data_IF_580493556718
#
_entry.id   IF_580493556718
#
_cell.length_a   1.000
_cell.length_b   1.000
_cell.length_c   1.000
_cell.angle_alpha   90.00
_cell.angle_beta   90.00
_cell.angle_gamma   90.00
#
_symmetry.space_group_name_H-M   'P 1'
#
loop_
_entity.id
_entity.type
_entity.pdbx_description
1 polymer ?
#
# COMPACT_ATOMS: atom_id res chain seq x y z
N UNK A 1 32.49 23.76 -12.31
CA UNK A 1 31.66 24.06 -11.94
C UNK A 1 30.99 21.75 -12.04
N UNK A 2 31.28 21.39 -12.94
CA UNK A 2 30.98 19.44 -12.97
C UNK A 2 30.93 19.59 -11.81
N UNK A 3 32.39 19.35 -11.76
CA UNK A 3 33.09 18.37 -10.26
C UNK A 3 32.31 18.64 -9.24
N UNK A 4 32.22 20.22 -8.79
CA UNK A 4 30.83 20.61 -7.36
C UNK A 4 29.48 20.21 -7.66
N UNK A 5 29.14 19.91 -9.15
CA UNK A 5 27.92 19.51 -9.07
C UNK A 5 27.48 17.74 -8.77
N UNK A 6 28.82 17.11 -9.47
CA UNK A 6 28.94 16.02 -9.25
C UNK A 6 29.21 15.40 -7.33
N UNK A 7 30.01 16.52 -6.54
CA UNK A 7 30.12 16.24 -5.31
C UNK A 7 28.46 16.52 -4.19
N UNK A 8 27.86 17.65 -5.10
CA UNK A 8 26.56 17.87 -4.49
C UNK A 8 25.69 16.65 -4.64
N UNK A 9 25.37 16.03 -5.84
CA UNK A 9 25.24 14.24 -6.08
C UNK A 9 25.58 13.39 -5.18
N UNK A 10 26.32 13.28 -4.74
CA UNK A 10 27.29 12.37 -4.06
C UNK A 10 26.91 12.47 -2.49
N UNK A 11 26.72 13.89 -1.97
CA UNK A 11 25.91 14.37 -0.88
C UNK A 11 24.40 14.06 -0.70
N UNK A 12 23.84 14.38 -1.93
CA UNK A 12 22.27 13.83 -2.08
C UNK A 12 22.15 12.06 -1.57
N UNK A 13 22.87 11.48 -2.49
CA UNK A 13 22.58 10.32 -2.27
C UNK A 13 23.05 9.99 -0.70
N UNK A 14 24.50 10.18 -0.14
CA UNK A 14 24.46 10.13 0.78
C UNK A 14 23.68 9.98 2.22
N UNK A 15 23.08 11.69 1.74
CA UNK A 15 21.51 11.92 2.60
C UNK A 15 20.30 10.72 2.46
N UNK A 16 20.03 10.59 0.98
CA UNK A 16 19.11 9.28 1.13
C UNK A 16 19.34 7.92 1.48
N UNK A 17 20.36 7.51 1.33
CA UNK A 17 20.10 6.44 1.91
C UNK A 17 20.67 6.50 3.68
N UNK A 18 21.20 7.67 4.40
CA UNK A 18 21.24 7.66 5.41
C UNK A 18 19.55 8.13 5.69
N UNK A 19 18.28 8.93 5.53
CA UNK A 19 17.71 9.09 5.87
C UNK A 19 16.41 8.06 5.83
N UNK A 20 16.85 7.11 4.79
CA UNK A 20 15.87 5.88 4.61
C UNK A 20 16.45 4.50 5.42
N UNK A 21 17.55 4.58 6.22
CA UNK A 21 18.06 3.72 7.44
C UNK A 21 17.39 4.44 8.55
N UNK A 22 17.66 5.96 8.91
CA UNK A 22 16.69 6.46 9.71
C UNK A 22 15.15 6.09 9.80
N UNK A 23 14.68 5.86 8.89
CA UNK A 23 13.14 5.41 8.16
C UNK A 23 12.62 4.08 8.88
N UNK A 24 13.99 3.36 9.52
CA UNK A 24 13.61 2.00 9.98
C UNK A 24 12.87 1.93 11.12
N UNK A 25 12.80 2.62 11.93
CA UNK A 25 12.52 2.74 12.98
C UNK A 25 11.62 3.85 13.37
N UNK A 26 10.70 4.01 14.25
CA UNK A 26 9.99 5.07 14.68
C UNK A 26 10.55 5.75 15.01
N UNK A 27 11.66 6.10 16.43
CA UNK A 27 12.25 7.12 16.97
C UNK A 27 13.49 8.10 15.88
N UNK A 28 13.79 7.12 15.15
CA UNK A 28 14.39 8.13 13.87
C UNK A 28 13.29 8.12 12.21
N UNK A 29 12.46 7.75 12.62
CA UNK A 29 11.73 8.32 11.31
C UNK A 29 11.46 10.23 10.85
N UNK A 30 11.41 10.88 12.03
CA UNK A 30 11.24 11.66 11.89
C UNK A 30 12.81 12.77 11.06
N UNK A 31 13.24 12.18 11.80
CA UNK A 31 14.87 12.76 11.51
C UNK A 31 15.16 11.94 9.82
N UNK A 32 15.45 10.83 9.87
CA UNK A 32 15.33 9.78 8.86
C UNK A 32 14.71 10.73 7.42
N UNK A 33 13.65 11.36 7.58
CA UNK A 33 12.58 11.86 6.51
C UNK A 33 12.83 13.33 6.44
N UNK A 34 13.51 14.20 7.63
CA UNK A 34 14.10 15.80 7.40
C UNK A 34 15.20 16.01 6.40
N UNK A 35 16.01 14.52 6.76
CA UNK A 35 18.19 14.04 5.98
C UNK A 35 17.56 13.66 4.85
N UNK A 36 16.44 13.35 4.00
CA UNK A 36 16.24 12.48 2.77
C UNK A 36 15.24 13.79 1.54
N UNK A 37 14.72 14.97 2.83
CA UNK A 37 14.41 16.02 2.25
C UNK A 37 15.36 16.89 1.97
N UNK A 38 16.40 17.00 2.92
CA UNK A 38 17.65 17.97 2.53
C UNK A 38 18.38 17.43 1.25
N UNK A 39 18.50 16.22 1.26
CA UNK A 39 19.39 15.52 -0.01
C UNK A 39 18.55 15.57 -1.03
N UNK A 40 17.07 15.57 -1.60
CA UNK A 40 16.36 16.55 -2.45
C UNK A 40 16.62 18.00 -2.86
N UNK A 41 16.75 18.33 -1.28
CA UNK A 41 17.33 19.83 -1.67
C UNK A 41 18.36 20.38 -2.50
N UNK A 42 19.05 19.58 -2.17
CA UNK A 42 20.69 19.45 -2.53
C UNK A 42 20.70 18.87 -4.07
N UNK A 43 19.70 17.74 -4.22
CA UNK A 43 19.63 17.22 -5.81
C UNK A 43 19.12 18.36 -6.62
N UNK A 44 18.39 18.97 -6.19
CA UNK A 44 17.39 19.98 -7.13
C UNK A 44 18.26 21.26 -7.11
N UNK A 45 19.06 21.45 -6.44
CA UNK A 45 19.85 22.88 -6.51
C UNK A 45 21.30 22.74 -7.21
N UNK A 46 20.99 21.48 -7.32
CA UNK A 46 22.97 20.92 -7.82
C UNK A 46 22.23 21.00 -9.23
N UNK A 47 20.91 20.33 -10.07
CA UNK A 47 20.39 20.14 -11.20
C UNK A 47 20.13 21.61 -11.73
N UNK A 48 20.09 22.43 -11.05
CA UNK A 48 19.62 23.76 -11.38
C UNK A 48 21.05 24.31 -11.88
N UNK A 49 22.35 24.22 -11.02
CA UNK A 49 23.63 24.58 -11.33
C UNK A 49 24.10 23.65 -12.77
N UNK A 50 23.73 23.40 -13.46
CA UNK A 50 24.12 22.59 -14.58
C UNK A 50 24.28 23.36 -15.74
N UNK A 51 25.31 23.34 -16.59
CA UNK A 51 25.92 24.61 -17.57
C UNK A 51 25.01 24.41 -18.44
N UNK A 52 24.56 25.60 -19.26
CA UNK A 52 23.20 25.59 -20.34
C UNK A 52 22.03 25.63 -19.50
N UNK A 53 21.09 24.81 -18.41
CA UNK A 53 20.00 25.77 -18.14
C UNK A 53 19.47 26.68 -18.27
N UNK A 54 18.40 26.81 -19.04
CA UNK A 54 17.96 27.63 -19.73
C UNK A 54 16.29 27.84 -19.33
N UNK A 55 15.49 28.65 -19.97
CA UNK A 55 13.81 28.42 -18.97
C UNK A 55 13.54 28.52 -17.72
N UNK A 56 14.31 29.24 -17.64
CA UNK A 56 14.34 29.70 -15.51
C UNK A 56 12.48 29.85 -15.04
N UNK A 57 11.57 30.91 -16.32
CA UNK A 57 10.59 30.92 -16.08
C UNK A 57 9.72 30.06 -15.57
N UNK A 58 10.08 29.08 -17.11
CA UNK A 58 9.10 27.76 -17.13
C UNK A 58 9.56 26.80 -16.58
N UNK A 59 10.84 26.46 -15.80
CA UNK A 59 11.12 25.75 -14.25
C UNK A 59 10.23 26.16 -12.96
N UNK A 60 10.69 27.41 -12.87
CA UNK A 60 10.06 28.00 -11.62
C UNK A 60 8.57 28.09 -11.57
N UNK A 61 7.50 28.05 -12.26
CA UNK A 61 6.14 27.97 -12.88
C UNK A 61 5.94 26.53 -12.59
N UNK A 62 6.61 25.45 -13.27
CA UNK A 62 6.42 23.88 -12.53
C UNK A 62 6.79 23.64 -11.23
N UNK A 63 8.26 23.87 -10.86
CA UNK A 63 7.60 23.94 -9.24
C UNK A 63 6.73 24.80 -8.50
N UNK A 64 6.03 25.77 -8.83
CA UNK A 64 5.22 26.75 -8.33
C UNK A 64 4.19 25.66 -8.38
N UNK A 65 3.39 24.68 -9.55
CA UNK A 65 2.29 24.64 -9.65
C UNK A 65 2.50 23.08 -9.33
N UNK A 66 3.24 22.40 -8.80
CA UNK A 66 3.78 21.22 -8.47
C UNK A 66 3.69 21.26 -6.99
N UNK A 67 3.91 22.47 -6.29
CA UNK A 67 3.73 22.78 -5.07
C UNK A 67 2.49 23.00 -4.29
N UNK A 68 1.95 24.05 -5.17
CA UNK A 68 0.38 24.46 -5.45
C UNK A 68 -0.78 23.14 -5.64
N UNK A 69 -0.17 22.24 -6.04
CA UNK A 69 -0.97 21.25 -6.15
C UNK A 69 -0.60 20.56 -5.33
N UNK A 70 0.32 19.89 -5.21
CA UNK A 70 0.96 18.62 -4.08
C UNK A 70 0.87 18.90 -2.52
N UNK A 71 1.57 20.25 -1.72
CA UNK A 71 1.76 20.30 -0.09
C UNK A 71 -0.13 20.44 0.02
N UNK A 72 -1.29 21.39 -0.64
CA UNK A 72 -2.60 21.26 -0.32
C UNK A 72 -2.84 19.85 -0.42
N UNK A 73 -2.80 19.16 -0.90
CA UNK A 73 -3.46 17.94 -1.03
C UNK A 73 -2.97 16.84 -0.32
N UNK A 74 -1.34 16.78 -0.32
CA UNK A 74 -0.65 16.00 1.31
C UNK A 74 -1.19 16.08 2.40
N UNK A 75 -1.75 17.72 2.74
CA UNK A 75 -1.91 17.92 4.29
C UNK A 75 -3.42 17.82 4.30
N UNK A 76 -4.03 17.99 3.53
CA UNK A 76 -5.42 17.57 3.68
C UNK A 76 -6.09 16.28 3.48
N UNK A 77 -5.03 15.55 3.69
CA UNK A 77 -5.97 13.79 3.47
C UNK A 77 -5.91 13.09 5.00
N UNK A 78 -7.20 12.80 4.73
CA UNK A 78 -7.26 12.33 6.30
C UNK A 78 -6.01 10.69 5.84
N UNK A 79 -5.57 10.17 7.60
CA UNK A 79 -5.16 9.36 7.72
C UNK A 79 -5.34 7.68 6.91
N UNK A 80 -6.69 7.69 7.13
CA UNK A 80 -7.30 6.56 6.46
C UNK A 80 -7.56 6.61 5.26
N UNK A 81 -6.93 7.70 4.27
CA UNK A 81 -7.54 8.34 2.58
C UNK A 81 -5.80 7.75 2.11
N UNK A 82 -4.39 7.84 3.44
CA UNK A 82 -3.18 7.45 2.49
C UNK A 82 -2.88 6.70 1.73
N UNK A 83 -3.83 5.37 1.48
CA UNK A 83 -3.13 4.52 0.14
C UNK A 83 -3.79 5.16 -1.28
N UNK A 84 -4.53 5.92 -1.18
CA UNK A 84 -5.06 6.31 -2.69
C UNK A 84 -4.07 7.75 -2.98
N UNK A 85 -3.24 8.72 -2.07
CA UNK A 85 -2.95 9.48 -2.21
C UNK A 85 -1.38 8.96 -2.63
N UNK A 86 -0.91 8.15 -2.14
CA UNK A 86 0.56 7.53 -2.45
C UNK A 86 0.44 6.93 -3.60
N UNK A 87 -0.75 6.32 -4.05
CA UNK A 87 -1.21 5.58 -5.77
C UNK A 87 -0.78 6.65 -6.77
N UNK A 88 -1.50 7.99 -6.04
CA UNK A 88 -1.72 9.24 -7.00
C UNK A 88 0.05 9.72 -7.20
N UNK A 89 0.83 9.80 -5.84
CA UNK A 89 1.75 10.60 -6.39
C UNK A 89 3.07 9.69 -6.90
N UNK A 90 2.78 7.89 -6.87
CA UNK A 90 3.66 7.35 -8.01
C UNK A 90 3.15 7.34 -8.68
N UNK A 91 1.81 7.63 -9.41
CA UNK A 91 1.37 7.89 -11.04
C UNK A 91 1.97 8.52 -11.52
N UNK A 92 1.97 10.56 -10.74
CA UNK A 92 2.58 11.38 -11.07
C UNK A 92 4.03 11.47 -11.25
N UNK A 93 4.84 10.76 -10.24
CA UNK A 93 6.19 9.94 -10.89
C UNK A 93 6.53 9.47 -12.18
N UNK A 94 5.35 8.48 -12.47
CA UNK A 94 5.80 7.52 -13.41
C UNK A 94 5.32 8.61 -14.36
N UNK A 95 4.40 9.54 -14.82
CA UNK A 95 4.30 10.10 -15.97
C UNK A 95 5.26 11.30 -16.25
N UNK A 96 5.98 11.82 -14.91
CA UNK A 96 7.07 12.30 -15.51
C UNK A 96 8.40 11.90 -16.35
N UNK A 97 8.56 10.48 -15.75
CA UNK A 97 9.47 9.44 -16.17
C UNK A 97 9.01 9.70 -17.95
N UNK A 98 7.56 9.36 -18.13
CA UNK A 98 7.36 9.13 -19.55
C UNK A 98 7.69 10.21 -20.43
N UNK A 99 7.21 11.68 -19.88
CA UNK A 99 7.56 12.64 -20.71
C UNK A 99 9.01 12.98 -21.16
N UNK A 100 9.47 12.93 -20.02
CA UNK A 100 11.29 12.93 -20.01
C UNK A 100 11.87 12.26 -21.03
N UNK A 101 11.38 10.79 -21.24
CA UNK A 101 11.21 10.27 -22.03
C UNK A 101 11.03 10.69 -24.00
N UNK A 102 9.65 11.09 -23.84
CA UNK A 102 9.04 11.68 -24.72
C UNK A 102 10.33 13.22 -25.06
N UNK A 103 10.53 14.00 -24.34
CA UNK A 103 11.60 15.05 -24.62
C UNK A 103 12.84 14.33 -24.96
N UNK A 104 13.53 13.84 -24.76
CA UNK A 104 14.50 13.04 -25.17
C UNK A 104 14.56 12.50 -26.43
N UNK A 105 13.33 12.06 -26.58
CA UNK A 105 13.01 11.33 -27.75
C UNK A 105 13.50 12.66 -28.97
N UNK A 106 12.60 13.44 -28.54
CA UNK A 106 12.68 14.77 -29.78
C UNK A 106 13.66 15.48 -29.89
N UNK A 107 14.35 15.64 -28.14
CA UNK A 107 16.14 16.01 -28.46
C UNK A 107 16.73 15.12 -28.80
N UNK A 108 16.93 14.18 -29.21
CA UNK A 108 17.94 12.82 -29.83
C UNK A 108 17.81 12.77 -31.17
N UNK A 109 16.01 13.84 -32.13
CA UNK A 109 15.82 12.93 -33.64
C UNK A 109 14.99 11.49 -33.91
N UNK A 110 14.63 11.11 -32.39
CA UNK A 110 14.05 9.64 -32.56
C UNK A 110 15.81 8.70 -32.49
N UNK A 111 16.84 9.00 -31.77
CA UNK A 111 17.46 8.14 -31.37
C UNK A 111 18.89 7.42 -32.53
N UNK A 112 18.24 7.59 -33.74
CA UNK A 112 19.20 7.10 -34.75
C UNK A 112 20.57 7.72 -34.78
N UNK A 113 21.42 8.38 -34.02
CA UNK A 113 22.63 8.72 -33.84
C UNK A 113 23.09 8.26 -32.09
N UNK A 114 22.16 7.79 -31.24
CA UNK A 114 22.55 8.17 -30.00
C UNK A 114 23.15 6.45 -29.77
N UNK A 115 23.72 6.17 -28.62
CA UNK A 115 24.23 4.80 -28.26
C UNK A 115 23.01 4.20 -28.06
N UNK A 116 23.06 2.43 -28.36
CA UNK A 116 22.07 2.18 -28.18
C UNK A 116 21.62 1.53 -27.08
N UNK A 117 22.64 1.79 -26.08
CA UNK A 117 22.10 1.98 -24.29
C UNK A 117 20.94 3.13 -24.30
N UNK A 118 21.05 3.88 -24.90
CA UNK A 118 19.94 5.54 -24.60
C UNK A 118 19.15 4.95 -25.36
N UNK A 119 18.70 4.61 -26.33
CA UNK A 119 17.61 4.28 -26.49
C UNK A 119 16.78 3.14 -26.24
N UNK A 120 17.54 2.10 -25.85
CA UNK A 120 16.58 1.12 -24.74
C UNK A 120 16.45 1.47 -23.49
N UNK A 121 17.09 2.42 -22.87
CA UNK A 121 16.94 2.75 -21.69
C UNK A 121 15.68 3.96 -21.73
N UNK A 122 15.76 4.84 -22.17
CA UNK A 122 14.79 5.87 -22.83
C UNK A 122 12.63 5.33 -23.42
N UNK A 123 13.67 4.07 -24.09
CA UNK A 123 11.96 3.46 -24.16
C UNK A 123 11.65 2.09 -23.29
N UNK A 124 12.66 2.32 -22.60
CA UNK A 124 12.09 0.98 -21.00
C UNK A 124 11.64 2.07 -20.53
N UNK A 125 11.85 3.22 -20.01
CA UNK A 125 11.55 4.17 -19.32
C UNK A 125 10.11 5.11 -19.70
N UNK A 126 10.05 4.95 -21.00
CA UNK A 126 9.12 5.47 -21.30
C UNK A 126 7.67 4.54 -21.20
N UNK A 127 8.27 3.20 -21.52
CA UNK A 127 6.73 2.26 -21.24
C UNK A 127 6.50 1.95 -19.65
N UNK A 128 7.75 1.93 -19.03
CA UNK A 128 7.08 1.66 -17.42
C UNK A 128 6.57 2.37 -17.02
N UNK A 129 6.73 3.88 -17.03
CA UNK A 129 6.80 5.52 -16.87
C UNK A 129 5.48 5.50 -16.73
N UNK A 130 4.59 5.07 -18.33
CA UNK A 130 3.23 5.34 -18.91
C UNK A 130 2.44 4.07 -17.89
N UNK A 131 3.09 2.83 -17.40
CA UNK A 131 2.26 2.06 -17.33
C UNK A 131 2.00 2.41 -15.85
N UNK A 132 3.06 2.77 -14.94
CA UNK A 132 3.24 3.49 -13.94
C UNK A 132 2.06 4.54 -13.51
N UNK A 133 2.16 5.25 -14.40
CA UNK A 133 1.11 6.63 -14.30
C UNK A 133 -0.52 6.16 -14.43
N UNK A 134 -0.61 5.47 -15.29
CA UNK A 134 -2.09 5.09 -15.70
C UNK A 134 -2.26 4.35 -14.65
N UNK A 135 -1.43 2.58 -14.59
CA UNK A 135 -2.12 2.03 -13.73
C UNK A 135 -2.41 2.82 -11.95
N UNK A 136 -1.89 3.74 -11.55
CA UNK A 136 -1.55 4.31 -10.35
C UNK A 136 -3.34 5.34 -10.56
N UNK A 137 -3.68 5.71 -11.69
CA UNK A 137 -4.81 6.35 -11.67
C UNK A 137 -5.97 5.43 -11.46
N UNK A 138 -5.56 4.15 -11.90
CA UNK A 138 -6.90 3.31 -11.80
C UNK A 138 -6.88 2.57 -10.12
N UNK A 139 -5.73 2.60 -9.80
CA UNK A 139 -5.42 1.96 -8.19
C UNK A 139 -6.26 3.23 -7.71
N UNK A 140 -5.68 4.70 -7.56
CA UNK A 140 -6.65 5.91 -7.14
C UNK A 140 -8.01 5.62 -7.14
N UNK A 141 -8.53 5.39 -8.39
CA UNK A 141 -10.17 5.76 -8.53
C UNK A 141 -10.65 4.43 -7.86
N UNK A 142 -9.96 3.37 -7.56
CA UNK A 142 -10.85 2.35 -7.19
C UNK A 142 -10.65 2.51 -5.43
N UNK A 143 -9.92 2.94 -4.73
CA UNK A 143 -9.37 3.28 -3.49
C UNK A 143 -10.15 4.78 -3.23
N UNK A 144 -10.17 5.33 -4.00
CA UNK A 144 -11.43 6.38 -3.54
C UNK A 144 -12.72 5.99 -3.92
N UNK A 145 -13.04 4.92 -4.58
CA UNK A 145 -14.40 4.47 -4.88
C UNK A 145 -15.40 5.28 -6.04
N UNK A 146 -14.38 5.88 -6.92
CA UNK A 146 -15.21 6.35 -8.06
C UNK A 146 -14.59 5.24 -9.16
N UNK A 147 -13.87 4.42 -9.10
CA UNK A 147 -14.33 2.86 -9.72
C UNK A 147 -14.56 1.70 -8.65
N UNK A 148 -15.34 0.69 -9.08
CA UNK A 148 -15.98 -0.90 -8.62
C UNK A 148 -14.47 -0.92 -7.86
N UNK A 149 -14.04 -1.29 -6.50
CA UNK A 149 -13.13 -1.74 -5.56
C UNK A 149 -13.24 -3.28 -6.49
N UNK A 150 -14.71 -3.94 -6.94
CA UNK A 150 -14.01 -5.33 -7.56
C UNK A 150 -13.84 -5.85 -9.21
N UNK A 151 -12.82 -6.88 -9.12
CA UNK A 151 -12.13 -7.29 -10.10
C UNK A 151 -12.85 -7.05 -11.61
N UNK A 152 -12.97 -6.01 -12.83
CA UNK A 152 -13.37 -5.32 -13.84
C UNK A 152 -12.48 -6.57 -15.12
N UNK A 153 -13.14 -7.36 -15.21
CA UNK A 153 -12.11 -8.19 -16.23
C UNK A 153 -13.06 -8.28 -17.96
N UNK A 154 -11.77 -8.70 -18.26
CA UNK A 154 -12.23 -9.08 -20.00
C UNK A 154 -12.26 -10.81 -19.82
N UNK A 155 -12.10 -11.27 -18.56
CA UNK A 155 -12.65 -13.09 -18.70
C UNK A 155 -11.12 -13.05 -19.11
N UNK A 156 -11.46 -14.40 -20.25
CA UNK A 156 -10.25 -15.12 -21.29
C UNK A 156 -9.53 -14.60 -22.14
N UNK A 157 -9.96 -13.39 -22.26
CA UNK A 157 -9.50 -11.88 -23.33
C UNK A 157 -8.41 -11.60 -22.72
N UNK A 158 -8.93 -11.81 -21.37
CA UNK A 158 -7.76 -10.69 -20.71
C UNK A 158 -5.83 -10.83 -20.92
N UNK A 159 -5.68 -11.99 -20.61
CA UNK A 159 -4.12 -11.90 -20.86
C UNK A 159 -3.69 -11.83 -22.55
N UNK A 160 -4.78 -12.39 -23.39
CA UNK A 160 -4.19 -12.21 -24.82
C UNK A 160 -4.71 -10.48 -25.31
N UNK A 161 -5.26 -9.88 -24.52
CA UNK A 161 -5.36 -8.85 -24.48
C UNK A 161 -4.27 -7.90 -24.34
N UNK A 162 -3.72 -8.11 -22.73
CA UNK A 162 -2.49 -7.48 -22.46
C UNK A 162 -1.28 -8.01 -23.24
N UNK A 163 -1.31 -9.25 -23.80
CA UNK A 163 -0.23 -9.36 -24.31
C UNK A 163 -0.34 -8.85 -25.80
N UNK A 164 -1.50 -8.31 -26.57
CA UNK A 164 -1.13 -7.79 -27.48
C UNK A 164 -1.26 -6.39 -27.51
N UNK A 165 -1.29 -5.87 -26.18
CA UNK A 165 -0.85 -4.16 -26.10
C UNK A 165 0.77 -4.33 -25.94
N UNK A 166 1.11 -5.02 -25.11
CA UNK A 166 2.73 -5.26 -24.46
C UNK A 166 3.39 -5.33 -25.96
N UNK A 167 3.30 -6.36 -26.83
CA UNK A 167 3.59 -6.82 -27.94
C UNK A 167 3.40 -5.10 -28.86
N UNK A 168 2.17 -4.28 -28.79
CA UNK A 168 1.73 -3.17 -29.57
C UNK A 168 3.10 -2.23 -28.98
N UNK A 169 3.39 -1.93 -27.82
CA UNK A 169 4.01 -1.26 -26.90
C UNK A 169 5.90 -1.70 -27.51
N UNK A 170 5.83 -2.56 -27.47
CA UNK A 170 7.64 -3.44 -27.71
C UNK A 170 7.86 -3.48 -29.32
N UNK A 171 6.43 -3.28 -30.24
CA UNK A 171 7.12 -3.01 -31.42
C UNK A 171 6.98 -1.52 -31.43
N UNK A 172 6.38 -0.49 -31.62
CA UNK A 172 6.85 1.05 -31.64
C UNK A 172 8.28 0.87 -31.08
N UNK A 173 8.74 0.67 -29.77
CA UNK A 173 9.57 0.75 -29.25
C UNK A 173 10.76 0.35 -30.27
N UNK A 174 11.21 -0.53 -30.47
CA UNK A 174 11.96 -1.60 -31.65
C UNK A 174 12.08 -0.57 -32.80
N UNK A 175 10.72 -0.34 -33.34
CA UNK A 175 10.81 0.72 -35.01
C UNK A 175 11.61 2.17 -34.08
N UNK A 176 11.27 2.51 -33.04
CA UNK A 176 11.84 3.42 -32.76
C UNK A 176 13.73 3.23 -32.88
N UNK A 177 14.24 2.28 -31.87
CA UNK A 177 15.13 2.48 -31.72
C UNK A 177 16.14 1.73 -33.27
N UNK A 178 15.49 1.56 -34.04
CA UNK A 178 15.91 0.74 -35.30
C UNK A 178 16.29 2.11 -36.59
N UNK A 179 15.68 3.30 -35.90
CA UNK A 179 15.94 4.40 -36.50
C UNK A 179 14.39 5.18 -37.24
N UNK A 180 13.10 4.85 -36.11
CA UNK A 180 11.96 5.86 -36.50
C UNK A 180 11.81 6.66 -35.66
N UNK A 181 11.64 7.46 -36.08
CA UNK A 181 11.84 9.29 -36.15
C UNK A 181 10.36 9.62 -36.03
N UNK A 182 9.50 9.22 -36.56
CA UNK A 182 8.46 10.10 -36.32
C UNK A 182 7.57 9.73 -34.87
N UNK A 183 7.05 11.31 -34.39
CA UNK A 183 6.60 11.62 -33.36
C UNK A 183 4.76 10.72 -33.02
N UNK A 184 4.72 10.03 -33.68
CA UNK A 184 3.52 9.45 -33.78
C UNK A 184 3.31 8.09 -33.48
N UNK A 185 5.10 7.61 -33.28
CA UNK A 185 5.61 6.46 -32.80
C UNK A 185 6.01 6.32 -31.45
N UNK A 186 6.17 7.71 -30.95
CA UNK A 186 6.61 8.10 -29.54
C UNK A 186 5.74 7.84 -28.97
N UNK A 187 4.08 8.72 -29.68
CA UNK A 187 2.72 8.77 -28.99
C UNK A 187 2.17 7.38 -28.76
N UNK A 188 2.34 6.71 -30.00
CA UNK A 188 1.53 5.26 -29.95
C UNK A 188 2.17 4.67 -28.92
N UNK A 189 3.55 4.28 -28.48
CA UNK A 189 4.22 3.47 -28.04
C UNK A 189 3.51 4.22 -26.20
N UNK A 190 3.46 5.71 -25.92
CA UNK A 190 3.31 6.12 -24.56
C UNK A 190 1.59 5.32 -24.76
N UNK A 191 0.58 5.58 -25.83
CA UNK A 191 -0.50 5.62 -25.46
C UNK A 191 -0.88 3.66 -24.94
N UNK A 192 0.41 2.87 -25.78
CA UNK A 192 -0.20 1.31 -25.96
C UNK A 192 0.26 0.81 -24.57
N UNK A 193 1.42 1.80 -23.95
CA UNK A 193 1.60 1.73 -22.37
C UNK A 193 0.71 1.98 -21.73
N UNK A 194 0.46 3.05 -21.60
CA UNK A 194 -1.23 3.75 -20.96
C UNK A 194 -2.15 2.89 -21.10
N UNK A 195 -2.33 2.26 -21.78
CA UNK A 195 -3.72 1.39 -22.05
C UNK A 195 -3.58 0.09 -21.53
N UNK A 196 -1.65 -0.40 -21.33
CA UNK A 196 -1.27 -1.78 -20.44
C UNK A 196 -1.55 -1.41 -19.42
N UNK A 197 -1.46 -0.28 -18.55
CA UNK A 197 -1.39 -0.26 -17.00
C UNK A 197 -2.65 -0.25 -17.06
N UNK A 198 -3.89 0.38 -17.76
CA UNK A 198 -4.90 0.58 -17.27
C UNK A 198 -5.32 -0.90 -17.26
N UNK A 199 -5.47 -1.96 -18.56
CA UNK A 199 -5.71 -2.84 -19.08
C UNK A 199 -4.81 -4.37 -17.52
N UNK A 200 -3.87 -3.88 -17.20
CA UNK A 200 -3.51 -4.73 -16.13
C UNK A 200 -3.87 -4.39 -14.52
N UNK A 201 -4.34 -3.27 -14.22
CA UNK A 201 -4.76 -2.90 -12.83
C UNK A 201 -6.23 -3.31 -12.89
N UNK A 202 -7.23 -2.69 -14.03
CA UNK A 202 -8.57 -2.92 -13.71
C UNK A 202 -8.98 -4.51 -13.08
N UNK A 203 -8.53 -5.78 -13.64
CA UNK A 203 -8.82 -6.64 -13.06
C UNK A 203 -8.74 -7.13 -11.61
N UNK A 204 -7.48 -6.29 -11.13
CA UNK A 204 -6.93 -6.66 -9.77
C UNK A 204 -7.76 -5.96 -8.55
N UNK A 205 -8.65 -7.02 -7.86
CA UNK A 205 -9.21 -6.81 -6.76
C UNK A 205 -8.97 -5.56 -5.84
N UNK A 206 -9.83 -4.60 -4.91
CA UNK A 206 -9.24 -3.56 -4.00
C UNK A 206 -8.63 -3.93 -3.16
N UNK A 207 -8.55 -4.95 -2.11
CA UNK A 207 -7.44 -5.36 -0.94
C UNK A 207 -6.31 -5.98 -1.74
N UNK A 208 -6.11 -6.54 -2.89
CA UNK A 208 -4.61 -6.36 -3.82
C UNK A 208 -4.34 -4.92 -4.31
N UNK A 209 -4.92 -4.27 -4.20
CA UNK A 209 -4.46 -2.81 -4.31
C UNK A 209 -3.19 -2.25 -3.41
N UNK A 210 -2.62 -2.55 -2.35
CA UNK A 210 -1.77 -1.97 -1.99
C UNK A 210 -0.18 -2.80 -2.11
N UNK A 211 -0.23 -4.53 -2.66
CA UNK A 211 0.89 -4.61 -3.59
C UNK A 211 1.06 -4.34 -4.75
N UNK A 212 -0.08 -3.86 -5.45
CA UNK A 212 -0.10 -3.43 -6.97
C UNK A 212 0.50 -1.99 -6.61
N UNK A 213 0.26 -1.10 -5.56
CA UNK A 213 0.71 -0.08 -5.73
C UNK A 213 2.22 0.18 -5.21
N UNK A 214 2.48 -0.54 -4.33
CA UNK A 214 4.17 -0.91 -3.99
C UNK A 214 4.96 -1.38 -5.29
N UNK A 215 4.17 -1.87 -6.27
CA UNK A 215 4.89 -3.14 -7.42
C UNK A 215 4.62 -2.03 -8.56
N UNK A 216 4.00 -1.19 -8.67
CA UNK A 216 3.98 -0.24 -9.30
C UNK A 216 4.88 1.05 -9.00
N UNK A 217 5.14 1.69 -7.87
CA UNK A 217 6.08 2.43 -7.11
C UNK A 217 7.51 1.64 -7.77
N UNK A 218 7.79 0.16 -7.04
CA UNK A 218 8.89 -0.51 -7.59
C UNK A 218 9.47 -0.01 -9.39
N UNK A 219 8.56 0.03 -10.12
CA UNK A 219 8.61 -0.02 -11.63
C UNK A 219 8.57 1.78 -12.11
N UNK A 220 8.17 2.44 -11.20
CA UNK A 220 8.37 3.70 -11.05
C UNK A 220 9.86 4.36 -10.88
N UNK A 221 10.30 3.54 -10.09
CA UNK A 221 11.71 3.50 -9.53
C UNK A 221 12.89 3.35 -10.74
N UNK A 222 12.44 2.01 -11.03
CA UNK A 222 13.02 1.47 -11.94
C UNK A 222 13.59 2.51 -13.59
N UNK A 223 11.92 2.72 -13.56
CA UNK A 223 12.01 3.50 -15.02
C UNK A 223 12.93 5.15 -14.91
N UNK A 224 13.18 5.50 -13.79
CA UNK A 224 13.84 7.05 -13.36
C UNK A 224 15.32 6.24 -13.36
N UNK A 225 15.76 5.10 -12.52
CA UNK A 225 17.27 4.70 -12.88
C UNK A 225 17.42 4.13 -14.51
N UNK A 226 16.51 4.06 -15.14
CA UNK A 226 16.71 3.39 -16.69
C UNK A 226 16.96 4.65 -17.62
N UNK A 227 15.89 5.98 -17.17
CA UNK A 227 16.23 7.14 -17.95
C UNK A 227 17.22 7.89 -17.15
N UNK A 228 17.80 7.82 -15.88
CA UNK A 228 19.37 8.32 -15.25
C UNK A 228 20.49 7.51 -16.12
N UNK A 229 20.11 6.68 -16.94
CA UNK A 229 21.41 6.18 -17.57
C UNK A 229 21.08 6.98 -19.34
N UNK A 230 20.18 7.24 -19.48
CA UNK A 230 20.17 7.58 -20.43
C UNK A 230 20.40 8.87 -20.77
N UNK A 231 20.14 9.78 -19.70
CA UNK A 231 20.46 11.07 -19.52
C UNK A 231 22.19 11.50 -18.70
N UNK A 232 22.82 10.42 -18.40
CA UNK A 232 24.16 10.26 -17.69
C UNK A 232 23.40 10.71 -16.42
N UNK A 233 22.94 10.87 -15.69
CA UNK A 233 22.13 11.61 -14.57
C UNK A 233 22.21 10.38 -13.52
N UNK A 234 23.26 10.82 -12.55
CA UNK A 234 23.81 9.94 -11.65
C UNK A 234 22.53 10.05 -10.32
N UNK A 235 21.96 10.76 -9.98
CA UNK A 235 20.93 11.37 -9.15
C UNK A 235 19.89 10.33 -9.62
N UNK A 236 19.29 10.43 -10.91
CA UNK A 236 17.97 9.71 -11.20
C UNK A 236 18.52 8.58 -11.10
N UNK A 237 19.59 7.66 -11.61
CA UNK A 237 20.37 6.42 -11.28
C UNK A 237 20.25 5.81 -9.59
N UNK A 238 21.04 6.65 -9.39
CA UNK A 238 20.75 6.28 -7.40
C UNK A 238 19.63 6.56 -6.85
N UNK A 239 18.68 7.61 -6.73
CA UNK A 239 17.43 7.29 -6.64
C UNK A 239 16.76 6.37 -7.18
N UNK A 240 16.73 6.18 -8.08
CA UNK A 240 15.40 5.42 -9.06
C UNK A 240 15.62 3.69 -8.35
N UNK A 241 17.46 3.32 -8.66
CA UNK A 241 17.54 2.12 -7.85
C UNK A 241 16.92 2.22 -6.41
N UNK A 242 17.24 3.05 -5.65
CA UNK A 242 17.17 3.10 -4.43
C UNK A 242 15.66 2.19 -4.06
N UNK A 243 14.92 3.29 -4.61
CA UNK A 243 13.25 3.39 -4.67
C UNK A 243 12.80 1.81 -5.28
N UNK A 244 13.03 1.49 -6.78
CA UNK A 244 13.35 0.21 -7.69
C UNK A 244 13.36 -0.83 -6.48
N UNK A 245 14.71 -1.27 -5.72
CA UNK A 245 14.93 -2.19 -4.95
C UNK A 245 14.39 -2.04 -3.70
N UNK A 246 13.76 -0.92 -2.85
CA UNK A 246 12.53 -0.98 -2.11
C UNK A 246 11.38 -1.31 -2.03
N UNK A 247 10.68 -1.05 -2.96
CA UNK A 247 9.51 -1.47 -3.27
C UNK A 247 9.41 -2.70 -4.11
N UNK A 248 10.16 -3.65 -4.70
CA UNK A 248 10.27 -4.16 -5.53
C UNK A 248 10.48 -5.64 -3.55
N UNK A 249 11.36 -5.00 -2.71
CA UNK A 249 11.03 -5.42 -1.63
C UNK A 249 9.92 -6.45 -0.80
N UNK A 250 9.36 -4.70 -0.67
CA UNK A 250 8.23 -4.23 -0.20
C UNK A 250 6.99 -4.66 -0.65
N UNK A 251 7.08 -5.24 -1.99
CA UNK A 251 5.86 -5.76 -2.88
C UNK A 251 5.85 -7.55 -2.24
N UNK A 252 6.99 -8.18 -2.38
CA UNK A 252 7.35 -9.49 -2.09
C UNK A 252 6.82 -10.01 -0.35
N UNK A 253 7.33 -9.18 0.76
CA UNK A 253 6.84 -9.16 1.67
C UNK A 253 5.38 -8.87 1.93
N UNK A 254 4.27 -8.13 1.42
CA UNK A 254 3.20 -7.84 0.72
C UNK A 254 2.58 -9.09 0.24
N UNK A 255 3.08 -9.51 -0.27
CA UNK A 255 2.39 -10.74 -1.23
C UNK A 255 2.66 -11.67 -0.10
N UNK A 256 4.00 -12.25 0.11
CA UNK A 256 3.91 -13.16 1.33
C UNK A 256 3.04 -13.29 2.64
N UNK A 257 3.02 -11.75 2.61
CA UNK A 257 2.04 -11.78 4.30
C UNK A 257 0.31 -11.77 3.49
N UNK A 258 -0.14 -12.30 2.68
CA UNK A 258 -1.32 -12.27 2.35
C UNK A 258 -1.28 -13.43 1.78
N UNK A 259 -0.40 -14.66 1.55
CA UNK A 259 -0.37 -15.65 1.25
C UNK A 259 -0.30 -15.82 -0.57
N UNK A 260 -0.18 -15.03 -0.95
CA UNK A 260 -0.26 -14.77 -2.55
C UNK A 260 0.94 -14.68 -3.12
N UNK A 261 1.57 -15.54 -4.56
CA UNK A 261 2.57 -14.93 -5.58
C UNK A 261 1.65 -13.35 -6.00
N UNK A 262 3.06 -12.92 -6.49
CA UNK A 262 2.92 -11.64 -7.07
C UNK A 262 2.52 -11.90 -8.67
N UNK A 263 2.91 -12.99 -8.98
CA UNK A 263 2.10 -13.36 -10.55
C UNK A 263 0.78 -13.65 -10.35
N UNK A 264 0.05 -14.42 -9.21
CA UNK A 264 -1.43 -14.46 -8.57
C UNK A 264 -2.14 -13.61 -8.89
N UNK A 265 -1.25 -12.70 -8.27
CA UNK A 265 -1.94 -11.07 -7.57
C UNK A 265 -2.45 -10.63 -9.42
N UNK A 266 -0.93 -9.76 -9.84
CA UNK A 266 -0.96 -9.51 -11.22
C UNK A 266 -2.18 -9.79 -12.44
N UNK A 267 -1.75 -11.61 -12.59
CA UNK A 267 -2.87 -12.44 -13.52
C UNK A 267 -3.97 -12.46 -13.48
N UNK A 268 -4.83 -11.41 -12.16
CA UNK A 268 -5.92 -10.92 -11.65
C UNK A 268 -6.97 -12.43 -11.51
N UNK A 269 -6.73 -12.82 -10.34
CA UNK A 269 -7.98 -14.17 -9.71
C UNK A 269 -7.55 -15.53 -10.37
N UNK A 270 -6.27 -15.50 -11.52
CA UNK A 270 -6.17 -16.63 -12.16
C UNK A 270 -5.25 -17.83 -11.15
N UNK A 271 -5.78 -17.80 -10.37
CA UNK A 271 -4.47 -18.56 -8.75
C UNK A 271 -5.80 -19.75 -8.14
N UNK A 272 -6.84 -19.32 -7.94
CA UNK A 272 -7.88 -20.08 -7.17
C UNK A 272 -7.87 -21.14 -8.17
N UNK A 273 -7.04 -22.04 -8.09
CA UNK A 273 -7.83 -23.08 -9.08
C UNK A 273 -9.23 -23.92 -8.21
N UNK A 274 -10.16 -24.23 -9.16
CA UNK A 274 -11.68 -24.02 -9.22
C UNK A 274 -11.70 -24.44 -7.71
N UNK A 275 -11.89 -23.39 -6.48
CA UNK A 275 -12.49 -23.48 -5.67
C UNK A 275 -13.97 -23.78 -5.95
N UNK A 276 -14.46 -25.75 -5.85
CA UNK A 276 -15.83 -25.30 -5.39
C UNK A 276 -16.65 -24.83 -4.73
N UNK A 277 -17.13 -23.72 -5.11
CA UNK A 277 -17.99 -23.03 -4.63
C UNK A 277 -18.37 -24.58 -3.10
N UNK A 278 -17.94 -24.20 -1.94
CA UNK A 278 -18.40 -24.94 -1.00
C UNK A 278 -19.85 -24.18 -0.74
N UNK A 279 -20.34 -25.02 -1.29
CA UNK A 279 -22.18 -24.90 -0.70
C UNK A 279 -21.98 -24.37 0.95
N UNK A 280 -21.75 -23.39 1.21
CA UNK A 280 -21.90 -22.78 2.49
C UNK A 280 -23.74 -23.97 3.17
N UNK A 281 -23.07 -24.34 3.85
CA UNK A 281 -24.62 -25.37 4.08
C UNK A 281 -25.12 -24.10 5.10
N UNK A 282 -26.78 -23.65 3.78
CA UNK A 282 -27.32 -22.80 4.98
C UNK A 282 -28.29 -23.43 6.69
N UNK A 283 -27.16 -24.04 7.00
CA UNK A 283 -26.64 -23.84 8.15
C UNK A 283 -27.14 -22.92 9.51
N UNK A 284 -27.80 -22.10 9.71
CA UNK A 284 -27.66 -21.12 10.78
C UNK A 284 -26.93 -21.40 12.07
N UNK A 285 -25.78 -21.92 11.94
CA UNK A 285 -24.90 -22.08 13.41
C UNK A 285 -25.28 -20.81 14.17
N UNK A 286 -25.32 -21.08 15.53
CA UNK A 286 -25.73 -20.34 16.44
C UNK A 286 -24.34 -19.34 16.90
N UNK A 287 -24.86 -18.32 16.80
CA UNK A 287 -23.77 -17.37 16.99
C UNK A 287 -24.09 -16.33 18.55
N UNK A 288 -23.72 -16.47 19.59
CA UNK A 288 -23.45 -15.84 20.68
C UNK A 288 -23.21 -13.99 20.57
N UNK A 289 -24.05 -13.28 21.29
CA UNK A 289 -24.39 -12.10 21.17
C UNK A 289 -23.94 -11.77 22.20
N UNK A 290 -22.65 -10.45 22.24
CA UNK A 290 -23.42 -9.40 23.80
C UNK A 290 -23.42 -8.29 23.78
N UNK A 291 -23.47 -7.24 24.53
CA UNK A 291 -23.66 -6.16 24.54
C UNK A 291 -22.49 -5.14 25.07
N UNK A 292 -22.47 -3.77 25.21
CA UNK A 292 -21.52 -3.57 25.22
C UNK A 292 -21.39 -3.17 26.67
N UNK A 293 -22.13 -3.52 27.76
CA UNK A 293 -22.19 -3.60 29.46
C UNK A 293 -21.08 -4.81 29.49
N UNK A 294 -22.02 -5.74 29.04
CA UNK A 294 -21.27 -7.04 29.38
C UNK A 294 -19.99 -7.35 28.70
N UNK A 295 -19.74 -6.81 27.81
CA UNK A 295 -17.74 -6.24 27.29
C UNK A 295 -17.66 -5.23 28.24
N UNK A 296 -17.97 -4.84 28.66
CA UNK A 296 -17.16 -3.53 29.80
C UNK A 296 -16.68 -4.53 31.51
N UNK A 297 -17.52 -5.17 31.53
CA UNK A 297 -18.14 -5.77 33.00
C UNK A 297 -16.60 -6.56 32.81
N UNK A 298 -16.46 -7.55 31.39
CA UNK A 298 -15.51 -8.58 31.19
C UNK A 298 -14.56 -7.95 31.09
N UNK A 299 -14.17 -7.03 30.56
CA UNK A 299 -12.92 -6.34 30.30
C UNK A 299 -12.41 -5.80 32.23
N UNK A 300 -13.56 -5.44 32.58
CA UNK A 300 -12.86 -4.35 33.85
C UNK A 300 -12.35 -5.78 34.85
N UNK A 301 -12.81 -6.88 34.63
CA UNK A 301 -11.98 -8.15 35.30
C UNK A 301 -11.26 -8.90 35.14
N UNK A 302 -10.84 -8.74 33.28
CA UNK A 302 -9.66 -8.95 33.32
C UNK A 302 -8.26 -8.84 33.61
N UNK A 303 -7.26 -9.60 33.71
CA UNK A 303 -5.55 -9.39 34.01
C UNK A 303 -4.94 -8.39 32.65
N UNK A 304 -5.31 -9.03 31.28
CA UNK A 304 -4.77 -8.78 30.36
C UNK A 304 -5.36 -8.79 28.90
N UNK A 305 -5.92 -7.57 28.53
CA UNK A 305 -7.13 -7.63 27.36
C UNK A 305 -5.71 -7.22 25.96
N UNK A 306 -6.25 -7.65 25.08
CA UNK A 306 -5.40 -7.57 23.70
C UNK A 306 -6.10 -7.28 22.73
N UNK A 307 -6.43 -6.07 21.77
CA UNK A 307 -6.82 -5.08 20.83
C UNK A 307 -6.30 -5.96 19.75
N UNK A 308 -7.41 -6.05 19.13
CA UNK A 308 -7.29 -6.82 17.44
C UNK A 308 -8.07 -5.87 16.21
N UNK A 309 -7.17 -4.58 16.20
CA UNK A 309 -7.45 -3.37 15.31
C UNK A 309 -7.74 -4.20 13.72
N UNK A 310 -8.77 -3.61 12.99
CA UNK A 310 -9.10 -3.92 11.78
C UNK A 310 -9.58 -2.75 10.71
N UNK A 311 -9.64 -3.32 9.54
CA UNK A 311 -9.88 -1.59 8.52
C UNK A 311 -11.74 -1.51 8.79
N UNK A 312 -12.10 -1.97 9.76
CA UNK A 312 -13.92 -1.59 10.04
C UNK A 312 -14.10 -0.29 10.95
N UNK A 313 -12.18 -0.48 12.08
CA UNK A 313 -12.14 0.64 13.03
C UNK A 313 -11.66 2.15 12.72
N UNK A 314 -11.22 1.80 11.43
CA UNK A 314 -10.67 2.74 10.41
C UNK A 314 -11.88 3.80 9.88
N UNK A 315 -12.74 2.87 8.84
CA UNK A 315 -13.54 3.41 8.33
C UNK A 315 -14.71 4.34 9.61
N UNK A 316 -14.78 3.12 10.72
CA UNK A 316 -15.49 4.43 11.86
C UNK A 316 -15.20 5.16 12.57
N UNK A 317 -13.64 6.09 11.98
CA UNK A 317 -12.91 6.69 12.73
C UNK A 317 -12.64 6.71 14.34
N UNK A 318 -12.68 5.49 14.78
CA UNK A 318 -13.06 4.93 16.30
C UNK A 318 -11.51 4.80 17.10
N UNK A 319 -10.25 5.21 16.64
CA UNK A 319 -9.06 4.75 17.15
C UNK A 319 -8.99 5.66 18.35
N UNK A 320 -9.24 6.77 18.65
CA UNK A 320 -9.09 7.58 19.76
C UNK A 320 -10.30 7.49 20.97
N UNK A 321 -11.66 6.86 20.39
CA UNK A 321 -12.42 6.05 21.22
C UNK A 321 -11.87 4.87 21.94
N UNK A 322 -11.39 3.86 21.29
CA UNK A 322 -10.41 3.03 21.41
C UNK A 322 -9.48 3.16 22.58
N UNK A 323 -8.45 4.04 22.03
CA UNK A 323 -7.53 4.59 22.77
C UNK A 323 -7.95 5.63 24.26
N UNK A 324 -9.07 5.88 24.42
CA UNK A 324 -10.19 6.48 25.58
C UNK A 324 -10.50 4.96 26.50
N UNK A 325 -10.80 3.94 25.85
CA UNK A 325 -11.23 2.56 26.42
C UNK A 325 -10.26 1.60 27.16
N UNK A 326 -8.71 2.07 26.31
CA UNK A 326 -7.31 1.28 27.02
C UNK A 326 -6.68 2.02 27.81
N UNK A 327 -6.98 2.87 27.95
CA UNK A 327 -6.45 4.48 29.18
C UNK A 327 -7.36 4.11 30.32
N UNK A 328 -8.79 3.61 30.65
CA UNK A 328 -9.72 3.35 31.31
C UNK A 328 -9.22 2.24 31.78
N UNK A 329 -8.90 1.20 31.06
CA UNK A 329 -8.35 -0.38 31.53
C UNK A 329 -7.11 -0.02 32.35
N UNK A 330 -6.09 0.54 31.32
CA UNK A 330 -4.70 0.64 32.06
C UNK A 330 -5.18 1.30 33.37
N UNK A 331 -5.55 2.55 33.57
CA UNK A 331 -5.59 3.03 35.31
C UNK A 331 -6.62 1.93 36.31
N UNK A 332 -7.22 1.02 35.59
CA UNK A 332 -7.57 0.21 36.84
C UNK A 332 -6.40 -1.36 37.30
N UNK A 333 -5.46 -0.55 36.18
CA UNK A 333 -4.01 -1.86 36.50
C UNK A 333 -4.46 -3.04 35.53
N UNK A 334 -5.10 -2.78 34.18
CA UNK A 334 -4.82 -3.92 33.45
C UNK A 334 -4.14 -3.82 32.46
N UNK A 335 -3.59 -4.86 32.23
CA UNK A 335 -2.64 -4.52 30.61
C UNK A 335 -2.99 -4.73 29.72
N UNK A 336 -3.19 -3.85 28.58
CA UNK A 336 -3.53 -3.36 27.39
C UNK A 336 -2.38 -3.47 26.35
N UNK A 337 -2.65 -4.48 25.18
CA UNK A 337 -2.17 -4.39 24.31
C UNK A 337 -2.40 -4.25 22.41
N UNK A 338 -2.48 -3.86 21.67
CA UNK A 338 -2.45 -4.02 20.18
C UNK A 338 -1.92 -4.60 19.24
N UNK A 339 -2.28 -5.99 19.23
CA UNK A 339 -2.46 -7.09 17.88
C UNK A 339 -2.09 -6.43 16.40
N UNK A 340 -1.48 -6.31 15.95
CA UNK A 340 -1.00 -5.24 14.75
C UNK A 340 -0.88 -6.87 13.65
N UNK A 341 -1.71 -6.68 12.54
CA UNK A 341 -1.89 -7.88 11.60
C UNK A 341 -1.39 -7.12 10.46
N UNK A 342 -0.21 -7.85 9.60
CA UNK A 342 0.96 -7.19 8.29
C UNK A 342 -0.05 -6.23 7.55
N UNK A 343 -0.70 -7.16 7.50
CA UNK A 343 -2.05 -6.72 5.92
C UNK A 343 -3.29 -6.47 6.74
N UNK A 344 -3.21 -6.07 7.87
CA UNK A 344 -4.82 -5.12 8.50
C UNK A 344 -4.61 -3.41 7.81
N UNK A 345 -5.96 -3.46 7.28
CA UNK A 345 -6.45 -2.11 6.57
C UNK A 345 -6.29 -2.16 4.83
N UNK A 346 -5.96 -0.92 4.87
CA UNK A 346 -5.75 -1.17 3.17
C UNK A 346 -4.48 -0.47 3.03
N UNK A 347 -3.17 -0.37 3.53
CA UNK A 347 -1.97 -0.24 2.71
C UNK A 347 -1.32 -0.73 4.03
N UNK A 348 0.37 -0.99 3.89
CA UNK A 348 0.83 -1.34 4.74
C UNK A 348 1.09 -0.62 5.92
N UNK A 349 1.09 -0.89 7.38
CA UNK A 349 1.47 -0.32 8.39
C UNK A 349 0.60 0.62 8.55
N UNK A 350 -0.86 0.35 8.20
CA UNK A 350 -2.44 1.53 8.20
C UNK A 350 -2.74 1.48 9.39
N UNK A 351 -2.66 -0.01 10.30
CA UNK A 351 -3.19 0.67 11.95
C UNK A 351 -2.17 0.83 12.70
N UNK A 352 -1.18 0.67 12.08
CA UNK A 352 -0.03 1.53 12.90
C UNK A 352 0.29 3.00 13.06
N UNK A 353 -0.09 3.30 12.19
CA UNK A 353 -0.19 5.30 11.73
C UNK A 353 -1.47 5.42 12.15
N UNK A 354 -2.49 5.10 12.19
CA UNK A 354 -3.95 5.56 12.85
C UNK A 354 -3.81 5.24 14.08
N UNK A 355 -3.22 4.23 15.02
CA UNK A 355 -2.95 4.30 16.53
C UNK A 355 -1.91 5.37 16.90
N UNK A 356 -1.23 5.39 15.95
CA UNK A 356 -0.30 6.91 16.66
C UNK A 356 -1.26 7.90 16.33
N UNK A 357 -1.56 8.45 15.32
CA UNK A 357 -2.48 9.35 15.60
C UNK A 357 -3.40 9.69 16.47
N UNK A 358 -3.87 8.36 16.99
CA UNK A 358 -4.66 8.19 18.56
C UNK A 358 -3.66 8.09 19.78
N UNK A 359 -2.75 8.66 19.68
CA UNK A 359 -1.78 8.53 20.95
C UNK A 359 -1.15 7.52 21.68
N UNK A 360 -1.59 6.11 21.04
CA UNK A 360 -1.17 4.80 21.36
C UNK A 360 0.67 4.83 21.55
N UNK A 361 1.15 4.03 22.93
CA UNK A 361 2.39 3.97 23.17
C UNK A 361 2.70 2.97 21.91
N UNK A 362 4.05 3.47 21.30
CA UNK A 362 4.80 2.01 20.57
C UNK A 362 5.50 0.92 20.94
N UNK A 363 5.51 1.18 22.31
CA UNK A 363 5.35 -0.31 22.97
C UNK A 363 4.55 -0.98 23.13
N UNK A 364 2.72 -0.66 23.10
CA UNK A 364 2.09 -1.52 23.28
C UNK A 364 1.41 -1.88 21.77
N UNK A 365 2.40 -1.37 20.87
CA UNK A 365 2.22 -2.24 19.45
C UNK A 365 2.92 -3.46 19.07
N UNK A 366 2.19 -4.35 19.16
CA UNK A 366 2.49 -5.19 18.81
C UNK A 366 2.71 -6.02 17.54
N UNK A 367 4.01 -6.59 16.53
CA UNK A 367 3.92 -7.20 15.77
C UNK A 367 3.36 -8.76 15.85
N UNK A 368 2.43 -9.11 14.66
CA UNK A 368 1.74 -10.28 14.81
C UNK A 368 2.61 -11.61 15.30
N UNK A 369 3.60 -11.48 14.69
CA UNK A 369 4.91 -12.69 15.40
C UNK A 369 5.31 -12.66 16.65
N UNK A 370 5.06 -11.35 17.06
CA UNK A 370 4.97 -11.68 18.66
C UNK A 370 4.29 -11.72 19.66
N UNK A 371 3.03 -10.67 19.39
CA UNK A 371 1.57 -11.28 20.23
C UNK A 371 1.14 -12.68 20.24
N UNK A 372 1.18 -13.20 19.01
CA UNK A 372 0.42 -14.49 18.52
C UNK A 372 1.44 -15.22 19.94
N UNK A 373 2.41 -15.77 20.69
CA UNK A 373 3.06 -15.95 21.73
C UNK A 373 1.96 -16.11 23.39
N UNK A 374 1.59 -14.84 23.19
CA UNK A 374 0.96 -14.60 23.95
C UNK A 374 -0.51 -14.58 24.10
N UNK A 375 -1.12 -14.94 23.43
CA UNK A 375 -2.65 -14.98 23.11
C UNK A 375 -3.47 -16.00 24.21
N UNK A 376 -2.32 -17.15 24.57
CA UNK A 376 -2.80 -17.97 25.30
C UNK A 376 -2.96 -17.28 26.89
N UNK A 377 -2.29 -16.61 27.16
CA UNK A 377 -2.44 -15.73 28.62
C UNK A 377 -3.32 -14.60 28.29
N UNK A 378 -3.67 -14.35 27.61
CA UNK A 378 -4.84 -13.37 26.97
C UNK A 378 -6.50 -13.64 27.58
N UNK A 379 -6.51 -12.69 29.24
CA UNK A 379 -8.24 -13.45 29.38
C UNK A 379 -9.29 -12.80 28.01
N UNK A 380 -8.63 -11.07 27.85
CA UNK A 380 -9.72 -10.71 26.55
C UNK A 380 -9.30 -10.44 25.18
N UNK A 381 -9.40 -11.15 23.99
CA UNK A 381 -9.21 -10.15 22.88
C UNK A 381 -10.43 -9.83 22.02
N UNK A 382 -10.46 -8.78 22.21
CA UNK A 382 -11.44 -7.40 21.58
C UNK A 382 -10.77 -7.21 20.08
N UNK A 383 -11.59 -8.30 19.18
CA UNK A 383 -11.83 -7.70 17.26
C UNK A 383 -12.64 -6.91 17.41
N UNK A 384 -12.09 -5.62 16.33
CA UNK A 384 -12.69 -4.30 16.42
C UNK A 384 -12.76 -4.46 14.62
N UNK A 385 -13.41 -4.73 14.17
CA UNK A 385 -13.80 -4.54 13.00
C UNK A 385 -12.77 -5.35 12.06
N UNK A 386 -12.27 -5.94 12.65
CA UNK A 386 -11.12 -7.48 11.64
C UNK A 386 -11.95 -8.74 11.15
N UNK A 387 -11.40 -9.49 10.26
CA UNK A 387 -12.19 -10.40 9.76
C UNK A 387 -11.20 -11.69 9.24
N UNK A 388 -11.15 -11.37 7.82
CA UNK A 388 -10.17 -12.30 7.79
C UNK A 388 -8.80 -12.53 8.41
N UNK A 389 -8.03 -11.46 8.70
CA UNK A 389 -6.75 -11.66 9.89
C UNK A 389 -6.85 -12.65 10.99
N UNK A 390 -8.63 -12.64 11.29
CA UNK A 390 -8.44 -14.01 12.41
C UNK A 390 -9.05 -14.87 12.39
N UNK A 391 -9.10 -15.61 11.12
CA UNK A 391 -10.20 -16.38 10.47
C UNK A 391 -9.33 -17.88 10.39
N UNK A 392 -9.45 -18.36 11.53
CA UNK A 392 -9.19 -19.89 11.68
C UNK A 392 -9.17 -20.81 10.43
N UNK A 393 -10.10 -20.95 9.67
CA UNK A 393 -9.61 -21.21 7.92
C UNK A 393 -8.66 -21.27 7.71
N UNK A 394 -7.80 -20.16 7.65
CA UNK A 394 -6.71 -19.99 7.37
C UNK A 394 -5.81 -21.27 8.02
N UNK A 395 -5.69 -21.85 8.86
CA UNK A 395 -4.88 -22.72 8.99
C UNK A 395 -5.88 -24.50 9.10
N UNK A 396 -7.11 -24.49 9.20
CA UNK A 396 -8.08 -25.53 9.21
C UNK A 396 -8.43 -26.10 8.03
N UNK A 397 -8.31 -25.27 7.40
CA UNK A 397 -9.41 -25.53 5.95
C UNK A 397 -8.55 -25.36 5.09
N UNK A 398 -8.46 -26.73 4.29
CA UNK A 398 -7.21 -26.68 2.59
C UNK A 398 -7.79 -25.97 1.43
N UNK A 399 -9.37 -26.15 1.42
CA UNK A 399 -10.07 -25.41 0.73
C UNK A 399 -10.23 -23.82 0.81
N UNK A 400 -9.51 -23.17 1.86
CA UNK A 400 -10.28 -22.00 2.14
C UNK A 400 -9.16 -21.36 1.10
N UNK A 401 -10.07 -19.93 0.49
CA UNK A 401 -9.04 -18.86 -0.19
C UNK A 401 -7.94 -18.30 0.17
N UNK A 402 -8.02 -17.99 1.76
CA UNK A 402 -7.04 -17.59 3.01
C UNK A 402 -6.12 -18.98 3.30
N UNK A 403 -6.23 -20.00 2.69
CA UNK A 403 -5.54 -21.41 3.48
C UNK A 403 -3.79 -20.68 3.62
N UNK A 404 -3.55 -21.25 4.85
CA UNK A 404 -1.74 -20.78 4.94
C UNK A 404 -1.59 -19.66 5.14
N UNK A 405 -2.41 -18.43 5.01
CA UNK A 405 -2.30 -17.47 5.32
C UNK A 405 -2.24 -17.02 7.02
N UNK A 406 -0.85 -16.38 7.40
CA UNK A 406 -0.40 -16.44 9.39
C UNK A 406 -1.90 -15.62 9.58
N UNK A 407 -1.93 -15.86 10.46
CA UNK A 407 -3.36 -14.71 11.37
C UNK A 407 -2.95 -14.53 12.75
N UNK A 408 -3.70 -13.58 13.00
CA UNK A 408 -3.80 -13.78 14.82
C UNK A 408 -4.89 -14.46 15.53
N UNK A 409 -3.78 -15.14 16.33
CA UNK A 409 -4.55 -16.41 16.88
C UNK A 409 -5.27 -16.16 18.56
N UNK A 410 -6.54 -15.23 17.83
CA UNK A 410 -7.11 -15.01 18.95
C UNK A 410 -8.12 -15.56 19.80
N UNK A 411 -8.46 -16.60 18.28
CA UNK A 411 -9.21 -18.02 19.30
C UNK A 411 -8.51 -19.05 20.62
N UNK A 412 -7.15 -18.52 20.61
CA UNK A 412 -6.24 -18.92 21.84
C UNK A 412 -6.43 -18.53 23.26
N UNK A 413 -7.13 -17.07 22.53
CA UNK A 413 -7.66 -16.50 24.11
C UNK A 413 -8.56 -16.96 24.95
N UNK A 414 -8.81 -16.90 26.12
CA UNK A 414 -10.14 -17.21 27.30
C UNK A 414 -11.41 -16.54 26.77
N UNK A 415 -11.13 -15.72 26.57
CA UNK A 415 -12.78 -15.00 26.20
C UNK A 415 -12.02 -14.80 24.15
N UNK A 416 -13.17 -13.80 23.33
CA UNK A 416 -13.09 -13.56 22.34
C UNK A 416 -13.74 -12.67 22.21
N UNK A 417 -14.23 -11.28 21.37
CA UNK A 417 -15.44 -10.53 21.56
C UNK A 417 -15.08 -9.59 20.13
N UNK A 418 -15.74 -10.23 19.49
CA UNK A 418 -16.04 -9.21 17.78
C UNK A 418 -17.27 -8.46 17.72
N UNK A 419 -15.87 -7.15 17.45
CA UNK A 419 -16.88 -6.40 17.42
C UNK A 419 -17.57 -6.20 15.78
N UNK A 420 -18.59 -5.84 14.56
CA UNK A 420 -18.85 -5.61 13.83
C UNK A 420 -20.24 -5.28 13.61
N UNK A 421 -20.64 -4.59 12.42
CA UNK A 421 -22.21 -4.16 12.08
C UNK A 421 -22.72 -5.06 11.90
N UNK A 422 -22.27 -6.29 10.95
CA UNK A 422 -23.40 -7.48 10.82
C UNK A 422 -22.50 -8.85 10.09
N UNK A 423 -23.14 -10.26 10.08
CA UNK A 423 -22.38 -10.99 9.78
C UNK A 423 -21.82 -11.09 8.33
N UNK A 424 -22.05 -9.95 7.65
CA UNK A 424 -21.09 -9.84 6.48
C UNK A 424 -20.01 -10.17 6.26
N UNK A 425 -19.57 -10.77 5.44
CA UNK A 425 -17.74 -11.67 5.29
C UNK A 425 -16.91 -10.30 5.05
N UNK A 426 -16.11 -10.86 5.13
CA UNK A 426 -14.54 -9.53 4.94
C UNK A 426 -14.21 -9.41 3.42
N UNK A 427 -12.42 -9.20 2.86
CA UNK A 427 -12.78 -9.08 2.11
C UNK A 427 -13.18 -10.52 1.35
N UNK A 428 -12.41 -11.39 1.62
CA UNK A 428 -12.10 -12.95 0.92
C UNK A 428 -13.37 -13.75 0.85
N UNK A 429 -14.24 -12.51 1.18
CA UNK A 429 -16.02 -12.95 0.48
C UNK A 429 -16.71 -14.40 1.03
N UNK A 430 -15.60 -14.72 2.35
CA UNK A 430 -15.66 -16.31 3.12
C UNK A 430 -16.41 -16.22 4.56
N UNK A 431 -16.90 -16.92 4.78
CA UNK A 431 -17.31 -16.66 6.18
C UNK A 431 -15.95 -16.88 7.32
N UNK A 432 -16.52 -16.70 8.50
CA UNK A 432 -15.54 -16.67 9.76
C UNK A 432 -15.70 -17.80 10.72
N UNK A 433 -15.23 -18.95 10.58
CA UNK A 433 -15.16 -20.01 11.75
C UNK A 433 -15.61 -19.78 13.04
N UNK A 434 -14.68 -18.76 13.64
CA UNK A 434 -14.48 -17.76 14.56
C UNK A 434 -15.88 -17.40 15.35
N UNK A 435 -16.66 -16.81 14.61
CA UNK A 435 -17.75 -16.40 15.47
C UNK A 435 -18.75 -16.87 15.61
N UNK A 436 -18.11 -18.63 15.26
CA UNK A 436 -19.12 -19.51 15.72
C UNK A 436 -18.19 -20.58 17.09
N UNK A 437 -17.00 -20.27 17.36
CA UNK A 437 -16.70 -20.79 18.62
C UNK A 437 -17.10 -20.41 19.73
N UNK A 438 -16.96 -21.32 20.80
CA UNK A 438 -17.52 -21.28 21.72
C UNK A 438 -17.07 -19.96 23.07
N UNK A 439 -15.45 -19.88 22.93
CA UNK A 439 -15.15 -18.53 23.78
C UNK A 439 -15.53 -17.13 22.67
N UNK A 440 -16.15 -17.46 21.77
CA UNK A 440 -16.41 -15.91 21.33
C UNK A 440 -17.74 -15.53 21.16
N UNK A 441 -17.94 -14.27 21.35
CA UNK A 441 -19.26 -13.50 21.45
C UNK A 441 -19.23 -12.34 20.60
N UNK A 442 -20.26 -12.04 20.10
CA UNK A 442 -20.45 -10.82 19.02
C UNK A 442 -21.42 -9.81 19.31
N UNK A 443 -19.83 -8.40 19.03
CA UNK A 443 -20.71 -6.99 19.91
C UNK A 443 -21.24 -6.55 18.49
N UNK A 444 -22.92 -6.24 18.20
CA UNK A 444 -23.06 -5.87 16.44
C UNK A 444 -23.22 -4.77 17.28
N UNK A 445 -23.04 -3.51 16.39
CA UNK A 445 -22.86 -2.23 15.49
C UNK A 445 -21.57 -1.70 15.17
N UNK A 446 -21.82 -0.59 15.27
CA UNK A 446 -21.18 0.54 14.52
C UNK A 446 -19.58 0.53 15.36
N UNK A 447 -18.46 0.27 15.24
CA UNK A 447 -17.48 0.33 16.36
C UNK A 447 -17.36 1.75 16.87
N UNK A 448 -17.43 2.77 16.70
CA UNK A 448 -17.12 3.76 17.33
C UNK A 448 -18.51 4.32 18.31
N UNK A 449 -19.77 3.96 18.14
CA UNK A 449 -20.39 3.87 18.94
C UNK A 449 -20.71 3.12 20.06
N UNK A 450 -20.39 1.91 19.46
CA UNK A 450 -19.91 0.71 20.44
C UNK A 450 -18.45 0.55 21.33
N UNK A 451 -18.16 1.25 21.03
CA UNK A 451 -16.62 1.13 21.97
C UNK A 451 -17.13 2.32 22.75
N UNK A 452 -17.66 3.60 22.61
CA UNK A 452 -18.00 4.59 23.30
C UNK A 452 -19.35 4.24 24.01
N UNK A 453 -19.99 3.10 24.05
CA UNK A 453 -21.01 2.72 24.65
C UNK A 453 -20.05 1.87 25.52
N UNK A 454 -19.30 1.06 25.59
CA UNK A 454 -18.07 0.36 26.58
C UNK A 454 -17.58 1.24 27.13
N UNK A 455 -16.99 2.48 26.99
CA UNK A 455 -16.47 3.51 27.96
C UNK A 455 -17.22 3.64 29.04
N UNK A 456 -18.07 4.14 28.43
CA UNK A 456 -19.37 4.87 29.05
C UNK A 456 -19.68 3.87 30.91
N UNK A 457 -20.05 2.43 30.06
CA UNK A 457 -20.01 1.24 30.97
C UNK A 457 -18.69 1.03 31.71
N UNK A 458 -17.26 1.28 31.45
CA UNK A 458 -16.28 1.43 31.78
C UNK A 458 -16.00 2.29 33.14
N UNK A 459 -16.70 3.35 32.73
CA UNK A 459 -16.55 4.48 33.87
C UNK A 459 -17.38 4.25 35.54
N UNK A 460 -18.19 4.17 34.49
CA UNK A 460 -19.45 3.51 35.91
C UNK A 460 -19.12 1.78 36.90
N UNK A 461 -18.04 1.37 36.33
CA UNK A 461 -17.26 0.61 37.39
C UNK A 461 -15.89 0.86 38.11
#
# INVERSE_FOLDING_TARGET
MTTFIAVLYIISFALFIYGLMGLTGPRTAVRGNWIAAVGMGIAVIATLLTPGMSNWLLIALGVAIGVVVGVPSARKVKMTAMPQMVALFNGVGGGAVALIAWVEFRTTEGYAHEPAYVAIASLFAAIVGSVSFWGSNIAFGKLQELISGRPITLGKLQQPVNALVLIAAIVFAVVIATGGDAELLMIGLLVAAGVLGVVVVLPIGGADMPVVISLLNALTGLSAAAMGLALDNTALIVAGMIVGASGSILTNLMAKAMNRSIPAIVAGGFGGGTAVASSGSGEVRPVRSTSASDTAIQMAYANKVVVVPGYGMAVAQAQHVVREMAKLLEAKGITVEYAIHPVAGRMPGHMNVLLAEADVPYEQLKEMDEINSEFAQTDVALVIGANDVTNPAAETDPGSPIYGMPILKVNHSRSVIVLKRSMSSGFAGIDNELFYDAKTSMLFGDAKSSVGEIVEELKAL
#
